data_IF_988490182004
#
_entry.id   IF_988490182004
#
_cell.length_a   1.000
_cell.length_b   1.000
_cell.length_c   1.000
_cell.angle_alpha   90.00
_cell.angle_beta   90.00
_cell.angle_gamma   90.00
#
_symmetry.space_group_name_H-M   'P 1'
#
loop_
_entity.id
_entity.type
_entity.pdbx_description
1 polymer ?
#
# COMPACT_ATOMS: atom_id res chain seq x y z
N UNK A 1 -18.93 24.49 10.52
CA UNK A 1 -19.90 23.86 10.99
C UNK A 1 -19.84 22.10 10.10
N UNK A 2 -18.64 21.46 10.88
CA UNK A 2 -19.30 20.15 9.59
C UNK A 2 -20.38 19.56 10.19
N UNK A 3 -21.41 19.47 8.43
CA UNK A 3 -22.76 18.74 8.92
C UNK A 3 -22.29 17.38 9.33
N UNK A 4 -23.27 16.60 10.22
CA UNK A 4 -23.08 15.16 10.26
C UNK A 4 -23.67 14.58 9.11
N UNK A 5 -22.66 13.53 8.70
CA UNK A 5 -23.59 12.97 7.29
C UNK A 5 -24.84 12.19 7.60
N UNK A 6 -25.90 12.25 6.59
CA UNK A 6 -26.71 12.24 6.61
C UNK A 6 -26.69 10.02 6.21
N UNK A 7 -27.99 9.61 6.37
CA UNK A 7 -28.09 7.96 6.37
C UNK A 7 -27.75 7.95 4.62
N UNK A 8 -27.91 8.61 3.62
CA UNK A 8 -27.48 8.47 2.29
C UNK A 8 -26.20 8.76 2.03
N UNK A 9 -25.68 9.76 2.49
CA UNK A 9 -24.50 10.35 2.48
C UNK A 9 -23.40 9.06 2.52
N UNK A 10 -24.03 8.38 4.45
CA UNK A 10 -23.16 7.14 3.93
C UNK A 10 -23.60 5.87 4.16
N UNK A 11 -24.34 5.67 3.25
CA UNK A 11 -24.66 4.14 2.42
C UNK A 11 -23.83 4.46 0.76
N UNK A 12 -24.06 6.16 0.44
CA UNK A 12 -23.54 6.69 -0.85
C UNK A 12 -21.82 5.62 -0.82
N UNK A 13 -21.18 6.35 0.64
CA UNK A 13 -19.75 6.21 0.62
C UNK A 13 -19.46 4.70 0.66
N UNK A 14 -20.40 3.68 1.10
CA UNK A 14 -20.51 2.50 1.82
C UNK A 14 -20.39 1.52 0.04
N UNK A 15 -21.29 2.41 -0.67
CA UNK A 15 -21.46 1.49 -1.99
C UNK A 15 -20.12 1.82 -2.69
N UNK A 16 -19.61 3.05 -3.24
CA UNK A 16 -18.63 3.50 -3.54
C UNK A 16 -17.19 2.63 -3.20
N UNK A 17 -16.88 2.23 -1.73
CA UNK A 17 -16.27 1.49 -1.37
C UNK A 17 -16.49 -0.17 -1.63
N UNK A 18 -17.02 -0.68 -1.72
CA UNK A 18 -17.81 -1.80 -2.15
C UNK A 18 -17.30 -2.07 -3.56
N UNK A 19 -18.17 -1.18 -4.30
CA UNK A 19 -17.62 -0.96 -5.78
C UNK A 19 -16.34 -1.14 -6.02
N UNK A 20 -15.21 -0.20 -5.04
CA UNK A 20 -14.06 -0.50 -5.20
C UNK A 20 -13.24 -1.34 -5.02
N UNK A 21 -14.01 -2.75 -4.08
CA UNK A 21 -13.47 -3.97 -4.14
C UNK A 21 -13.57 -4.82 -5.48
N UNK A 22 -14.44 -4.86 -6.26
CA UNK A 22 -14.35 -5.17 -7.21
C UNK A 22 -13.44 -4.68 -8.64
N UNK A 23 -13.26 -6.04 -9.23
CA UNK A 23 -11.85 -5.92 -10.35
C UNK A 23 -12.81 -4.82 -11.98
N UNK A 24 -12.59 -4.03 -11.86
CA UNK A 24 -13.12 -2.86 -12.83
C UNK A 24 -12.07 -2.09 -13.81
N UNK A 25 -10.82 -2.81 -13.99
CA UNK A 25 -10.03 -2.48 -15.11
C UNK A 25 -9.49 -4.12 -15.04
N UNK A 26 -8.57 -4.09 -16.06
CA UNK A 26 -8.03 -5.04 -16.64
C UNK A 26 -6.30 -5.27 -16.07
N UNK A 27 -5.83 -5.83 -15.79
CA UNK A 27 -4.55 -6.35 -15.45
C UNK A 27 -3.40 -5.25 -15.73
N UNK A 28 -3.24 -4.51 -17.36
CA UNK A 28 -2.52 -3.06 -17.68
C UNK A 28 -3.69 -2.09 -16.95
N UNK A 29 -4.27 -1.89 -15.82
CA UNK A 29 -5.03 -0.53 -15.49
C UNK A 29 -6.56 -0.05 -16.71
N UNK A 30 -6.52 -0.60 -17.88
CA UNK A 30 -7.53 -0.26 -18.97
C UNK A 30 -8.91 -0.32 -17.77
N UNK A 31 -9.78 0.32 -18.00
CA UNK A 31 -11.05 0.64 -17.26
C UNK A 31 -12.01 -0.75 -18.27
N UNK A 32 -13.09 -1.14 -17.49
CA UNK A 32 -14.04 -2.12 -17.97
C UNK A 32 -14.51 -1.10 -18.94
N UNK A 33 -15.32 -1.00 -20.17
CA UNK A 33 -16.44 -0.32 -20.76
C UNK A 33 -17.73 0.10 -19.65
N UNK A 34 -18.17 0.85 -20.07
CA UNK A 34 -19.47 1.33 -19.12
C UNK A 34 -20.79 0.24 -19.09
N UNK A 35 -20.68 -0.28 -20.35
CA UNK A 35 -22.29 -1.52 -20.45
C UNK A 35 -21.82 -2.58 -19.75
N UNK A 36 -20.40 -3.10 -18.97
CA UNK A 36 -20.04 -4.14 -18.39
C UNK A 36 -19.66 -3.92 -16.97
N UNK A 37 -20.15 -2.51 -16.70
CA UNK A 37 -19.65 -2.24 -15.19
C UNK A 37 -20.64 -3.09 -14.29
N UNK A 38 -22.39 -3.00 -14.56
CA UNK A 38 -22.88 -3.41 -13.50
C UNK A 38 -22.64 -5.31 -13.38
N UNK A 39 -22.54 -6.07 -14.10
CA UNK A 39 -21.92 -6.97 -14.64
C UNK A 39 -20.61 -7.02 -13.48
N UNK A 40 -19.85 -6.12 -13.80
CA UNK A 40 -18.84 -6.69 -12.88
C UNK A 40 -18.96 -6.30 -11.55
N UNK A 41 -19.74 -5.69 -11.14
CA UNK A 41 -19.84 -5.49 -9.64
C UNK A 41 -20.79 -6.50 -8.81
N UNK A 42 -21.50 -6.95 -9.78
CA UNK A 42 -22.22 -8.75 -9.29
C UNK A 42 -21.28 -9.52 -9.78
N UNK A 43 -20.43 -9.75 -10.18
CA UNK A 43 -19.31 -10.72 -10.38
C UNK A 43 -18.28 -10.24 -8.53
N UNK A 44 -17.86 -8.81 -8.86
CA UNK A 44 -17.26 -8.45 -7.67
C UNK A 44 -15.29 -8.87 -8.11
N UNK A 45 -14.23 -9.29 -6.86
CA UNK A 45 -13.62 -9.72 -6.69
C UNK A 45 -13.25 -11.43 -7.01
N UNK A 46 -14.55 -11.93 -7.35
CA UNK A 46 -14.68 -13.31 -7.30
C UNK A 46 -14.94 -14.14 -5.98
N UNK A 47 -14.73 -13.05 -4.81
CA UNK A 47 -15.10 -13.15 -3.52
C UNK A 47 -16.26 -12.49 -2.96
N UNK A 48 -16.59 -11.93 -2.02
CA UNK A 48 -17.30 -11.13 -0.98
C UNK A 48 -17.84 -10.00 -1.51
N UNK A 49 -17.25 -9.10 -2.51
CA UNK A 49 -17.41 -7.67 -2.35
C UNK A 49 -18.38 -8.13 -3.92
N UNK A 50 -19.44 -8.37 -3.57
CA UNK A 50 -20.89 -8.50 -4.39
C UNK A 50 -21.38 -7.86 -4.40
N UNK A 51 -22.31 -6.97 -5.16
CA UNK A 51 -23.43 -6.38 -5.74
C UNK A 51 -24.74 -7.08 -5.73
N UNK A 52 -25.37 -6.89 -5.24
CA UNK A 52 -27.12 -7.58 -5.14
C UNK A 52 -27.17 -6.43 -6.80
N UNK A 53 -28.52 -7.39 -7.79
CA UNK A 53 -28.19 -6.87 -9.04
C UNK A 53 -28.98 -4.99 -8.94
N UNK A 54 -30.03 -4.95 -8.61
CA UNK A 54 -30.40 -3.63 -8.46
C UNK A 54 -29.46 -2.40 -7.87
N UNK A 55 -28.81 -2.91 -6.82
CA UNK A 55 -27.88 -1.93 -6.51
C UNK A 55 -26.55 -1.69 -7.30
N UNK A 56 -26.30 -2.98 -8.31
CA UNK A 56 -24.94 -2.86 -9.08
C UNK A 56 -26.18 -2.02 -10.54
N UNK A 57 -27.43 -2.22 -11.05
CA UNK A 57 -28.01 -1.21 -11.79
C UNK A 57 -27.71 0.21 -11.66
N UNK A 58 -28.06 0.23 -10.18
CA UNK A 58 -28.58 2.14 -9.52
C UNK A 58 -26.87 2.50 -9.96
N UNK A 59 -25.62 1.66 -9.43
CA UNK A 59 -24.25 2.50 -9.51
C UNK A 59 -24.17 2.56 -10.81
N UNK A 60 -24.70 1.11 -11.89
CA UNK A 60 -23.83 1.75 -13.29
C UNK A 60 -24.17 3.07 -13.56
N UNK A 61 -25.92 3.26 -13.28
CA UNK A 61 -26.43 4.28 -13.95
C UNK A 61 -26.05 6.13 -13.57
N UNK A 62 -25.58 5.95 -12.31
CA UNK A 62 -25.52 7.22 -11.30
C UNK A 62 -23.54 7.54 -11.31
N UNK A 63 -22.75 6.38 -11.66
CA UNK A 63 -21.53 6.82 -11.49
C UNK A 63 -20.32 6.06 -12.69
N UNK A 64 -18.94 6.30 -13.27
CA UNK A 64 -18.55 6.20 -13.91
C UNK A 64 -16.70 5.57 -13.51
N UNK A 65 -16.34 4.69 -14.06
CA UNK A 65 -15.26 4.33 -13.02
C UNK A 65 -14.39 5.41 -14.02
N UNK A 66 -13.58 6.37 -13.87
CA UNK A 66 -12.40 6.67 -14.51
C UNK A 66 -10.88 6.12 -14.48
N UNK A 67 -10.59 5.75 -12.98
CA UNK A 67 -9.53 4.78 -13.01
C UNK A 67 -9.63 3.84 -12.03
N UNK A 68 -8.51 2.66 -12.49
CA UNK A 68 -8.36 1.15 -11.07
C UNK A 68 -6.91 1.39 -11.48
N UNK A 69 -6.39 1.33 -10.45
CA UNK A 69 -5.12 0.32 -10.30
C UNK A 69 -5.43 -0.48 -10.11
N UNK A 70 -5.06 -2.14 -10.47
CA UNK A 70 -5.01 -3.24 -10.36
C UNK A 70 -3.95 -3.57 -8.90
N UNK A 71 -3.99 -4.28 -8.33
CA UNK A 71 -3.22 -4.41 -7.23
C UNK A 71 -2.17 -4.89 -7.95
N UNK A 72 -1.19 -4.20 -6.99
CA UNK A 72 0.24 -3.55 -7.56
C UNK A 72 0.85 -4.75 -6.95
N UNK A 73 2.13 -4.95 -6.93
CA UNK A 73 3.45 -5.83 -6.00
C UNK A 73 3.29 -5.51 -4.34
N UNK A 74 2.73 -4.46 -3.87
CA UNK A 74 2.79 -4.47 -2.65
C UNK A 74 1.26 -4.77 -1.58
N UNK A 75 0.38 -5.17 -2.78
CA UNK A 75 -1.08 -5.23 -2.56
C UNK A 75 -2.03 -3.65 -2.43
N UNK A 76 -1.23 -2.84 -2.93
CA UNK A 76 -2.49 -1.50 -3.08
C UNK A 76 -2.83 -1.68 -4.36
N UNK A 77 -4.00 -1.17 -4.22
CA UNK A 77 -5.34 -1.44 -5.13
C UNK A 77 -6.24 -0.01 -4.37
N UNK A 78 -6.51 0.97 -5.90
CA UNK A 78 -7.98 1.77 -5.67
C UNK A 78 -8.34 2.47 -7.21
N UNK A 79 -9.52 3.03 -7.01
CA UNK A 79 -10.44 3.32 -7.69
C UNK A 79 -10.83 4.65 -7.88
N UNK A 80 -11.07 5.38 -8.84
CA UNK A 80 -11.28 7.21 -8.85
C UNK A 80 -12.77 6.69 -9.65
N UNK A 81 -13.69 6.84 -9.41
CA UNK A 81 -15.06 7.58 -9.51
C UNK A 81 -15.49 8.65 -9.81
N UNK A 82 -16.33 8.82 -10.60
CA UNK A 82 -16.76 10.28 -11.10
C UNK A 82 -18.79 10.01 -10.99
N UNK A 83 -19.11 10.95 -10.41
CA UNK A 83 -20.82 10.79 -10.36
C UNK A 83 -21.19 11.45 -12.00
N UNK A 84 -22.02 10.95 -12.34
CA UNK A 84 -22.58 11.65 -14.12
C UNK A 84 -24.07 11.92 -14.15
N UNK A 85 -24.44 11.42 -12.85
CA UNK A 85 -26.10 12.28 -12.50
C UNK A 85 -26.25 12.55 -11.38
N UNK A 86 -27.18 14.21 -10.94
CA UNK A 86 -27.51 14.39 -9.92
C UNK A 86 -28.67 13.40 -9.12
N UNK A 87 -28.49 12.99 -8.03
CA UNK A 87 -29.59 12.34 -7.43
C UNK A 87 -29.87 12.62 -6.21
N UNK A 88 -29.99 13.68 -5.48
CA UNK A 88 -30.33 14.56 -3.94
C UNK A 88 -31.04 13.71 -3.44
N UNK A 89 -31.73 12.32 -3.17
CA UNK A 89 -32.40 11.67 -2.60
C UNK A 89 -31.91 10.59 -2.31
N UNK A 90 -30.26 10.28 -3.05
CA UNK A 90 -29.36 9.45 -2.78
C UNK A 90 -28.13 10.01 -2.29
N UNK A 91 -27.94 11.54 -2.37
CA UNK A 91 -26.90 12.24 -1.98
C UNK A 91 -25.71 12.02 -3.13
N UNK A 92 -26.18 12.25 -4.52
CA UNK A 92 -25.66 12.18 -5.74
C UNK A 92 -25.51 13.07 -6.38
N UNK A 93 -23.94 14.05 -6.23
CA UNK A 93 -23.64 15.21 -6.95
C UNK A 93 -23.05 14.96 -8.36
N UNK A 94 -23.63 15.44 -9.51
CA UNK A 94 -22.96 15.42 -10.62
C UNK A 94 -21.53 16.24 -10.64
N UNK A 95 -20.75 15.07 -11.28
CA UNK A 95 -19.23 15.77 -11.05
C UNK A 95 -18.20 15.33 -10.13
N UNK A 96 -18.86 15.07 -8.89
CA UNK A 96 -18.26 14.27 -7.56
C UNK A 96 -17.38 13.51 -8.12
N UNK A 97 -16.27 14.11 -7.52
CA UNK A 97 -15.12 13.00 -7.30
C UNK A 97 -14.59 12.05 -5.95
N UNK A 98 -14.31 10.61 -5.95
CA UNK A 98 -14.43 9.93 -5.20
C UNK A 98 -13.12 8.82 -5.44
N UNK A 99 -11.94 8.65 -4.43
CA UNK A 99 -11.16 8.16 -4.81
C UNK A 99 -10.98 6.93 -3.58
N UNK A 100 -11.39 6.07 -3.76
CA UNK A 100 -11.55 5.00 -3.03
C UNK A 100 -10.12 3.80 -3.14
N UNK A 101 -9.51 3.67 -1.59
CA UNK A 101 -8.59 3.01 -1.06
C UNK A 101 -9.61 1.28 -1.00
N UNK A 102 -9.03 0.43 -1.58
CA UNK A 102 -9.31 -1.28 -1.43
C UNK A 102 -8.74 -1.92 -0.32
N UNK A 103 -9.23 -2.62 0.49
CA UNK A 103 -8.77 -3.57 1.23
C UNK A 103 -8.35 -4.93 0.92
N UNK A 104 -7.75 -5.86 1.98
CA UNK A 104 -6.96 -6.67 1.37
C UNK A 104 -7.24 -8.12 1.01
N UNK A 105 -6.69 -9.13 -0.33
CA UNK A 105 -7.63 -9.88 -0.92
C UNK A 105 -7.16 -11.33 0.28
N UNK A 106 -8.40 -11.74 1.13
CA UNK A 106 -8.12 -12.50 2.09
C UNK A 106 -7.46 -13.72 1.80
N UNK A 107 -7.66 -14.33 0.12
CA UNK A 107 -7.63 -15.50 0.14
C UNK A 107 -6.40 -16.00 -0.62
N UNK A 108 -5.61 -15.22 -1.20
CA UNK A 108 -4.44 -15.56 -2.22
C UNK A 108 -3.18 -14.88 -1.74
N UNK A 109 -3.47 -13.61 -0.56
CA UNK A 109 -2.50 -12.40 0.02
C UNK A 109 -2.13 -12.62 1.41
N UNK A 110 -3.22 -13.82 2.05
CA UNK A 110 -3.05 -14.05 3.54
C UNK A 110 -1.22 -14.03 4.01
N UNK A 111 -0.16 -14.31 3.34
CA UNK A 111 0.99 -14.20 3.59
C UNK A 111 1.44 -13.33 3.80
N UNK A 112 1.24 -12.11 2.77
CA UNK A 112 1.70 -11.03 2.91
C UNK A 112 1.29 -9.77 3.93
N UNK A 113 -0.02 -10.18 3.59
CA UNK A 113 -1.32 -9.01 4.00
C UNK A 113 -1.27 -9.46 5.70
N UNK A 114 -1.38 -11.03 5.99
CA UNK A 114 -1.51 -10.97 7.53
C UNK A 114 -0.15 -11.37 8.65
N UNK A 115 1.26 -11.53 7.80
CA UNK A 115 2.13 -11.76 8.53
C UNK A 115 3.21 -10.72 8.01
N UNK A 116 3.02 -10.36 7.07
CA UNK A 116 4.17 -9.05 6.71
C UNK A 116 3.28 -7.87 6.83
N UNK A 117 2.40 -7.42 6.37
CA UNK A 117 1.64 -5.92 6.52
C UNK A 117 1.01 -5.62 7.65
N UNK A 118 0.34 -7.09 8.23
CA UNK A 118 -0.57 -6.52 9.87
C UNK A 118 0.55 -6.79 10.86
N UNK A 119 1.16 -7.59 10.88
CA UNK A 119 2.19 -7.97 12.24
C UNK A 119 3.74 -7.45 11.97
N UNK A 120 4.01 -6.90 11.12
CA UNK A 120 5.63 -6.72 10.92
C UNK A 120 5.95 -5.33 10.76
N UNK A 121 4.82 -4.60 9.64
CA UNK A 121 4.74 -3.05 9.72
C UNK A 121 4.03 -2.26 10.20
N UNK A 122 2.61 -2.56 10.41
CA UNK A 122 1.48 -1.71 10.92
C UNK A 122 1.81 -2.20 12.11
N UNK A 123 1.42 -3.43 12.74
CA UNK A 123 2.26 -3.22 14.05
C UNK A 123 3.03 -3.51 14.86
N UNK A 124 4.25 -3.27 14.06
CA UNK A 124 5.37 -2.82 14.83
C UNK A 124 5.74 -1.20 14.24
N UNK A 125 4.71 -0.60 13.18
CA UNK A 125 5.81 0.50 13.00
C UNK A 125 4.90 1.48 12.62
N UNK A 126 3.31 1.10 12.63
CA UNK A 126 2.06 2.06 12.70
C UNK A 126 1.84 2.24 11.21
N UNK A 127 2.74 1.74 9.92
CA UNK A 127 2.10 2.45 8.90
C UNK A 127 2.47 0.52 7.93
N UNK A 128 1.65 0.75 6.91
CA UNK A 128 1.74 0.39 5.37
C UNK A 128 2.68 0.76 4.99
N UNK A 129 4.01 1.07 5.04
CA UNK A 129 5.05 1.78 4.21
C UNK A 129 4.85 1.57 2.40
N UNK A 130 4.60 -0.06 2.39
CA UNK A 130 4.79 -0.22 0.58
C UNK A 130 3.53 0.83 -0.20
N UNK A 131 2.47 -0.34 0.83
CA UNK A 131 0.99 0.41 -0.08
C UNK A 131 0.75 1.71 -0.22
N UNK A 132 1.26 2.51 0.95
CA UNK A 132 1.34 3.77 0.78
C UNK A 132 2.35 4.63 -0.08
N UNK A 133 3.54 3.96 -0.24
CA UNK A 133 4.30 4.44 -1.41
C UNK A 133 3.39 4.28 -2.86
N UNK A 134 2.75 2.77 -3.09
CA UNK A 134 2.20 2.74 -4.25
C UNK A 134 0.94 3.47 -4.36
N UNK A 135 0.31 3.80 -3.83
CA UNK A 135 -1.08 4.46 -3.37
C UNK A 135 -0.47 6.18 -3.57
N UNK A 136 0.74 6.47 -2.91
CA UNK A 136 1.42 8.36 -3.29
C UNK A 136 1.64 7.98 -5.11
N UNK A 137 2.12 7.08 -5.68
CA UNK A 137 2.68 7.49 -7.12
C UNK A 137 1.22 6.80 -7.64
N UNK A 138 0.33 6.51 -7.65
CA UNK A 138 -0.87 6.51 -8.38
C UNK A 138 -1.97 7.48 -7.97
N UNK A 139 -2.14 8.31 -7.22
CA UNK A 139 -2.37 9.44 -6.92
C UNK A 139 -1.52 10.33 -7.53
N UNK A 140 0.10 10.66 -7.64
CA UNK A 140 0.65 11.58 -8.90
C UNK A 140 0.04 11.31 -9.91
N UNK A 141 -0.07 10.13 -10.52
CA UNK A 141 -0.34 9.54 -11.81
C UNK A 141 -1.50 10.84 -11.94
N UNK A 142 -2.69 10.45 -11.07
CA UNK A 142 -4.01 10.59 -11.02
C UNK A 142 -4.27 12.17 -11.18
N UNK A 143 -3.25 13.06 -10.20
CA UNK A 143 -3.09 14.40 -10.10
C UNK A 143 -2.06 15.32 -11.13
N UNK A 144 -1.93 14.47 -12.29
CA UNK A 144 -1.07 15.10 -13.14
C UNK A 144 -2.15 15.50 -14.14
N UNK A 145 -3.16 14.51 -14.72
CA UNK A 145 -4.27 14.89 -15.34
C UNK A 145 -5.33 15.68 -15.19
N UNK A 146 -5.92 16.70 -16.07
CA UNK A 146 -6.76 17.23 -15.63
C UNK A 146 -8.18 16.57 -16.12
N UNK A 147 -8.20 15.48 -16.87
CA UNK A 147 -9.19 14.93 -17.10
C UNK A 147 -9.75 14.05 -15.81
N UNK A 148 -8.70 13.92 -14.81
CA UNK A 148 -8.64 12.77 -13.61
C UNK A 148 -8.38 13.76 -12.30
N UNK A 149 -7.73 13.81 -11.60
CA UNK A 149 -7.69 14.57 -10.69
C UNK A 149 -7.46 16.18 -10.48
N UNK A 150 -6.25 16.77 -11.68
CA UNK A 150 -5.39 17.44 -11.30
C UNK A 150 -6.33 18.90 -10.94
N UNK A 151 -6.13 20.13 -10.26
CA UNK A 151 -7.33 20.83 -9.31
C UNK A 151 -7.96 20.58 -9.57
N UNK A 152 -8.81 19.78 -9.40
CA UNK A 152 -10.21 18.98 -8.56
C UNK A 152 -10.76 18.86 -6.90
N UNK A 153 -11.55 18.91 -6.43
CA UNK A 153 -11.49 18.30 -5.14
C UNK A 153 -12.29 17.22 -5.36
N UNK A 154 -12.02 16.23 -4.37
CA UNK A 154 -12.42 15.01 -4.29
C UNK A 154 -12.59 14.13 -3.00
N UNK A 155 -13.55 13.29 -2.78
CA UNK A 155 -14.08 12.77 -1.94
C UNK A 155 -12.82 11.34 -1.36
N UNK A 156 -12.40 10.84 0.00
CA UNK A 156 -12.08 9.77 -0.03
C UNK A 156 -12.68 8.50 0.89
N UNK A 157 -12.55 7.31 0.00
CA UNK A 157 -13.03 6.33 1.02
C UNK A 157 -11.98 5.30 1.38
N UNK A 158 -12.33 4.58 2.04
CA UNK A 158 -11.40 3.05 2.07
C UNK A 158 -12.15 1.91 3.42
N UNK A 159 -12.08 0.69 3.20
CA UNK A 159 -12.31 -0.12 4.04
C UNK A 159 -10.94 -1.30 4.01
N UNK A 160 -10.73 -1.41 6.13
CA UNK A 160 -10.25 -1.85 6.82
C UNK A 160 -8.68 -1.83 6.47
N UNK A 161 -7.85 -2.78 5.36
CA UNK A 161 -6.11 -1.75 4.74
C UNK A 161 -6.88 -0.63 4.49
N UNK A 162 -7.32 -0.54 3.73
CA UNK A 162 -8.13 0.85 2.15
C UNK A 162 -7.90 2.37 3.31
N UNK A 163 -9.13 2.09 4.61
CA UNK A 163 -9.10 3.08 5.63
C UNK A 163 -7.80 3.29 6.49
N UNK A 164 -6.95 2.53 6.39
CA UNK A 164 -5.26 2.66 7.12
C UNK A 164 -4.86 4.16 5.68
N UNK A 165 -5.05 3.45 4.80
CA UNK A 165 -4.25 3.87 3.68
C UNK A 165 -5.41 5.34 3.19
N UNK A 166 -6.67 5.51 3.57
CA UNK A 166 -7.47 6.92 3.69
C UNK A 166 -6.89 7.86 4.78
N UNK A 167 -6.63 6.99 5.86
CA UNK A 167 -5.91 8.28 7.01
C UNK A 167 -4.50 8.68 6.46
N UNK A 168 -3.65 7.89 6.31
CA UNK A 168 -2.34 8.38 5.95
C UNK A 168 -2.36 9.24 4.86
N UNK A 169 -3.06 8.92 3.77
CA UNK A 169 -3.17 9.64 2.40
C UNK A 169 -3.33 11.40 2.70
N UNK A 170 -4.93 11.29 4.06
CA UNK A 170 -5.43 12.57 4.67
C UNK A 170 -4.43 13.46 5.13
N UNK A 171 -3.29 12.56 5.96
CA UNK A 171 -2.30 13.42 6.57
C UNK A 171 -0.87 13.92 6.09
N UNK A 172 -0.69 13.36 4.76
CA UNK A 172 0.27 13.42 3.79
C UNK A 172 -0.28 14.72 2.56
N UNK A 173 -1.46 14.96 2.74
CA UNK A 173 -2.17 16.13 2.15
C UNK A 173 -2.16 17.05 3.25
N UNK A 174 -2.55 17.11 3.93
CA UNK A 174 -2.41 18.27 5.22
C UNK A 174 -1.01 18.73 5.23
N UNK A 175 0.13 17.52 5.47
CA UNK A 175 1.77 17.73 5.76
C UNK A 175 2.47 18.69 4.66
N UNK A 176 1.51 18.52 3.26
CA UNK A 176 2.23 19.17 1.69
C UNK A 176 1.19 20.52 2.11
N UNK A 177 0.27 20.66 2.51
CA UNK A 177 -0.87 22.08 2.58
C UNK A 177 -1.75 21.74 1.44
N UNK A 178 -2.34 20.74 0.48
CA UNK A 178 -3.19 20.26 -0.31
C UNK A 178 -4.75 20.06 0.53
N UNK A 179 -5.04 19.57 1.93
CA UNK A 179 -6.12 19.08 2.26
C UNK A 179 -7.08 19.95 1.93
N UNK A 180 -6.95 21.32 1.74
CA UNK A 180 -8.19 21.90 0.88
C UNK A 180 -8.84 21.09 0.07
N UNK A 181 -8.39 20.04 -1.11
CA UNK A 181 -8.44 19.49 -1.93
C UNK A 181 -9.93 18.08 -1.87
N UNK A 182 -9.22 17.67 -0.41
CA UNK A 182 -10.21 16.69 0.37
C UNK A 182 -11.25 17.42 0.73
N UNK A 183 -12.49 16.89 0.00
CA UNK A 183 -13.94 17.23 0.77
C UNK A 183 -14.32 17.27 1.98
N UNK A 184 -14.12 15.42 1.92
CA UNK A 184 -14.33 14.15 2.99
C UNK A 184 -13.56 13.12 2.72
N UNK A 185 -13.83 12.41 4.39
CA UNK A 185 -12.77 11.26 4.34
C UNK A 185 -13.72 10.24 4.99
N UNK A 186 -14.01 8.83 4.63
CA UNK A 186 -14.85 8.12 5.18
C UNK A 186 -14.03 6.62 4.95
N UNK A 187 -14.26 6.20 6.40
CA UNK A 187 -13.46 4.73 6.58
C UNK A 187 -14.01 4.27 7.85
N UNK A 188 -14.35 2.83 6.67
CA UNK A 188 -14.90 1.60 7.30
C UNK A 188 -13.97 0.50 8.52
N UNK A 189 -14.35 0.78 8.93
CA UNK A 189 -13.42 -0.71 10.35
C UNK A 189 -12.03 -0.04 9.70
N UNK A 190 -11.37 0.94 9.56
CA UNK A 190 -10.07 0.83 9.23
C UNK A 190 -9.00 1.25 10.61
N UNK A 191 -7.84 0.61 10.34
CA UNK A 191 -6.67 0.29 11.88
C UNK A 191 -6.41 1.78 12.09
N UNK A 192 -6.64 3.09 11.59
CA UNK A 192 -6.21 4.35 11.54
C UNK A 192 -4.62 4.57 11.15
N UNK A 193 -3.77 5.23 11.65
CA UNK A 193 -2.15 5.25 11.48
C UNK A 193 -1.67 5.97 12.82
N UNK A 194 0.18 5.19 13.12
CA UNK A 194 0.40 5.38 14.33
C UNK A 194 0.89 7.49 14.29
N UNK A 195 1.65 7.40 15.49
CA UNK A 195 2.23 8.95 15.43
C UNK A 195 3.41 8.70 14.87
N UNK A 196 3.22 10.19 13.80
CA UNK A 196 5.49 10.30 13.79
C UNK A 196 5.96 11.16 15.20
N UNK A 197 6.70 10.44 15.73
CA UNK A 197 7.58 11.44 16.76
C UNK A 197 8.04 12.16 15.93
N UNK A 198 8.25 13.47 17.41
CA UNK A 198 8.32 14.89 16.94
C UNK A 198 9.71 14.97 16.36
N UNK A 199 11.02 14.26 16.59
CA UNK A 199 12.06 13.83 15.52
C UNK A 199 12.33 13.38 14.76
N UNK A 200 11.44 12.76 14.13
CA UNK A 200 10.70 12.04 12.85
C UNK A 200 11.33 13.01 11.61
N UNK A 201 11.69 12.75 10.59
CA UNK A 201 12.00 13.42 9.02
C UNK A 201 10.58 14.32 9.45
N UNK A 202 10.46 15.78 9.23
CA UNK A 202 8.96 16.07 9.21
C UNK A 202 8.18 16.29 8.22
N UNK A 203 6.86 15.34 8.42
CA UNK A 203 6.23 14.90 7.77
C UNK A 203 6.19 13.37 6.83
N UNK A 204 5.01 12.88 7.17
CA UNK A 204 5.14 11.24 6.74
C UNK A 204 5.16 11.66 5.12
N UNK A 205 5.00 12.44 4.50
CA UNK A 205 5.24 12.25 3.09
C UNK A 205 6.58 11.76 2.50
N UNK A 206 7.42 12.72 3.39
CA UNK A 206 9.52 12.64 3.61
C UNK A 206 9.81 11.57 3.66
N UNK A 207 9.21 11.11 4.44
CA UNK A 207 9.30 9.69 4.65
C UNK A 207 9.21 8.91 3.64
N UNK A 208 7.95 8.64 3.68
CA UNK A 208 7.42 7.76 2.47
C UNK A 208 8.32 8.11 1.01
N UNK A 209 8.59 9.05 0.87
CA UNK A 209 9.63 9.18 -0.59
C UNK A 209 11.14 8.79 -0.28
N UNK A 210 11.51 8.65 0.87
CA UNK A 210 13.47 7.91 1.70
C UNK A 210 12.37 6.78 1.54
N UNK A 211 11.33 5.98 1.81
CA UNK A 211 11.03 4.63 1.77
C UNK A 211 11.50 4.25 0.30
N UNK A 212 10.42 5.05 -0.82
CA UNK A 212 10.63 4.63 -2.04
C UNK A 212 11.85 5.04 -3.18
N UNK A 213 12.89 6.10 -2.68
CA UNK A 213 13.55 5.74 -2.96
C UNK A 213 14.69 4.56 -2.46
N UNK A 214 14.65 4.51 -1.36
CA UNK A 214 15.49 3.04 -1.03
C UNK A 214 15.14 1.81 -1.14
N UNK A 215 13.63 1.84 -1.59
CA UNK A 215 13.07 -0.01 -1.89
C UNK A 215 13.49 -0.09 -3.45
N UNK A 216 13.08 0.88 -4.38
CA UNK A 216 13.73 0.91 -5.45
C UNK A 216 15.74 0.89 -5.93
N UNK A 217 16.52 1.38 -5.21
CA UNK A 217 17.53 1.83 -4.95
C UNK A 217 18.33 1.64 -6.73
N UNK A 218 17.72 2.51 -7.51
CA UNK A 218 18.05 2.45 -8.78
C UNK A 218 19.19 2.40 -9.40
N UNK A 219 20.15 3.34 -8.35
CA UNK A 219 21.34 3.77 -8.73
C UNK A 219 22.70 2.83 -7.69
N UNK A 220 21.97 2.35 -7.06
CA UNK A 220 22.59 0.91 -5.78
C UNK A 220 23.09 1.47 -5.09
N UNK A 221 22.96 3.25 -5.01
CA UNK A 221 23.56 4.18 -3.64
C UNK A 221 22.19 4.38 -2.87
N UNK A 222 20.90 4.51 -2.71
CA UNK A 222 20.07 4.59 -1.84
C UNK A 222 20.30 3.95 -0.22
N UNK A 223 20.43 3.10 -0.48
CA UNK A 223 20.88 2.61 1.05
C UNK A 223 22.35 2.48 1.18
N UNK A 224 22.60 3.64 2.02
CA UNK A 224 24.02 3.63 2.91
C UNK A 224 24.66 3.00 3.52
N UNK A 225 25.25 1.89 3.46
CA UNK A 225 25.75 1.22 4.19
C UNK A 225 26.86 2.02 5.40
N UNK A 226 27.27 3.11 4.84
CA UNK A 226 28.49 3.90 5.60
C UNK A 226 29.91 3.30 5.52
N UNK A 227 29.37 1.76 4.35
CA UNK A 227 31.31 1.69 4.54
C UNK A 227 30.95 1.05 2.46
N UNK A 228 32.21 1.74 1.83
CA UNK A 228 31.93 1.14 0.37
C UNK A 228 32.08 -0.52 0.11
N UNK A 229 32.69 -0.65 1.00
CA UNK A 229 32.89 -2.46 0.83
C UNK A 229 31.60 -3.26 1.40
N UNK A 230 31.26 -2.83 2.50
CA UNK A 230 29.74 -3.26 2.83
C UNK A 230 29.00 -2.94 1.39
N UNK A 231 28.80 -2.16 1.03
CA UNK A 231 27.86 -1.58 -0.07
C UNK A 231 28.19 -2.20 -1.25
N UNK A 232 29.43 -2.81 -1.41
CA UNK A 232 29.71 -3.84 -2.52
C UNK A 232 29.58 -5.33 -2.03
N UNK A 233 29.63 -5.39 -1.17
CA UNK A 233 29.33 -7.18 -0.73
C UNK A 233 27.63 -7.01 -0.61
N UNK A 234 26.92 -6.00 -0.01
CA UNK A 234 25.46 -5.99 0.03
C UNK A 234 24.50 -6.30 -1.61
N UNK A 235 25.37 -5.47 -2.58
CA UNK A 235 24.95 -5.60 -3.73
C UNK A 235 24.98 -6.98 -4.41
N UNK A 236 26.39 -7.31 -4.10
CA UNK A 236 26.48 -8.79 -4.58
C UNK A 236 25.80 -9.83 -3.87
N UNK A 237 25.25 -9.61 -2.79
CA UNK A 237 24.71 -10.47 -2.35
C UNK A 237 22.74 -10.51 -3.03
N UNK A 238 22.58 -9.21 -3.26
CA UNK A 238 21.29 -8.54 -3.99
C UNK A 238 21.07 -9.01 -5.22
N UNK A 239 22.30 -9.05 -6.15
CA UNK A 239 22.60 -10.02 -7.27
C UNK A 239 22.19 -11.64 -7.58
N UNK A 240 21.72 -11.82 -6.79
CA UNK A 240 21.40 -13.53 -6.68
C UNK A 240 20.03 -13.70 -6.94
N UNK A 241 19.12 -12.60 -6.87
CA UNK A 241 18.06 -13.06 -7.77
C UNK A 241 17.16 -13.38 -6.46
N UNK A 242 16.75 -12.84 -4.91
CA UNK A 242 15.76 -13.75 -4.65
C UNK A 242 14.97 -13.61 -4.72
N UNK A 243 14.02 -14.79 -5.13
CA UNK A 243 12.27 -15.21 -5.49
C UNK A 243 11.73 -16.17 -4.51
N UNK A 244 12.24 -16.31 -3.03
CA UNK A 244 11.66 -17.25 -2.48
C UNK A 244 12.23 -18.36 -2.43
N UNK A 245 12.65 -19.25 -3.66
CA UNK A 245 13.57 -19.91 -3.62
C UNK A 245 14.83 -20.03 -3.11
N UNK A 246 15.29 -19.14 -3.55
CA UNK A 246 17.10 -18.13 -3.15
C UNK A 246 16.57 -17.53 -2.47
N UNK A 247 17.46 -17.23 -1.14
CA UNK A 247 17.13 -16.41 -0.09
C UNK A 247 18.43 -16.16 0.57
N UNK A 248 18.80 -14.81 1.28
CA UNK A 248 19.91 -14.41 2.01
C UNK A 248 20.33 -15.69 2.77
N UNK A 249 21.65 -16.19 3.10
CA UNK A 249 22.14 -17.09 3.71
C UNK A 249 22.06 -16.67 5.13
N UNK A 250 22.06 -17.10 6.08
CA UNK A 250 23.03 -16.47 7.53
C UNK A 250 24.21 -16.09 7.30
N UNK A 251 25.39 -16.77 6.49
CA UNK A 251 27.07 -16.53 6.12
C UNK A 251 26.98 -15.41 5.61
N UNK A 252 25.86 -14.79 4.77
CA UNK A 252 26.01 -13.78 3.76
C UNK A 252 25.74 -12.74 4.52
N UNK A 253 24.42 -12.61 5.63
CA UNK A 253 23.91 -11.70 6.36
C UNK A 253 25.31 -11.46 7.76
N UNK A 254 25.60 -12.45 7.99
CA UNK A 254 27.65 -12.37 9.15
C UNK A 254 28.40 -11.16 7.98
N UNK A 255 28.60 -11.83 7.10
CA UNK A 255 29.45 -11.36 6.27
C UNK A 255 29.28 -9.75 6.05
N UNK A 256 27.73 -9.42 6.00
CA UNK A 256 27.89 -8.09 6.09
C UNK A 256 28.02 -7.40 6.79
N UNK A 257 27.39 -8.17 8.48
CA UNK A 257 27.52 -7.40 9.67
C UNK A 257 29.27 -7.25 9.68
N UNK A 258 29.63 -8.11 9.82
CA UNK A 258 31.54 -7.65 9.74
C UNK A 258 32.11 -6.71 9.19
N UNK A 259 31.90 -6.81 7.52
CA UNK A 259 32.18 -5.40 6.44
C UNK A 259 31.95 -4.35 7.10
N UNK A 260 30.80 -3.95 7.71
CA UNK A 260 30.00 -3.21 8.47
C UNK A 260 31.02 -2.81 9.72
N UNK A 261 31.26 -3.20 10.64
CA UNK A 261 31.99 -3.60 11.91
C UNK A 261 33.33 -3.20 11.32
N UNK A 262 33.95 -3.79 10.39
CA UNK A 262 35.34 -2.94 9.71
C UNK A 262 35.57 -2.02 8.95
N UNK A 263 34.57 -1.60 8.41
CA UNK A 263 34.28 -0.07 7.60
C UNK A 263 33.75 0.67 8.96
N UNK A 264 34.42 0.84 10.06
CA UNK A 264 33.74 1.98 11.49
C UNK A 264 32.31 2.18 11.23
N UNK A 265 31.22 1.14 10.96
CA UNK A 265 30.28 0.87 11.50
C UNK A 265 30.21 1.05 12.63
N UNK A 266 29.15 1.53 13.70
CA UNK A 266 28.62 1.15 14.89
C UNK A 266 28.02 0.06 15.13
N UNK A 267 28.56 -0.90 16.46
CA UNK A 267 27.22 -1.92 16.53
C UNK A 267 26.29 -1.94 16.04
N UNK A 268 25.19 -0.81 16.72
CA UNK A 268 23.98 -0.82 16.83
C UNK A 268 23.58 -0.64 14.92
N UNK A 269 24.04 -0.11 14.58
CA UNK A 269 23.41 0.20 12.94
C UNK A 269 24.06 -1.18 12.36
N UNK A 270 25.13 -1.98 12.29
CA UNK A 270 25.28 -3.42 11.93
C UNK A 270 24.39 -4.13 12.55
N UNK A 271 24.03 -4.34 13.66
CA UNK A 271 22.82 -4.99 14.38
C UNK A 271 21.50 -4.42 13.54
N UNK A 272 20.49 -3.58 13.53
CA UNK A 272 20.03 -3.01 12.75
C UNK A 272 19.73 -3.61 11.68
N UNK A 273 21.01 -3.46 10.48
CA UNK A 273 20.86 -4.25 8.78
C UNK A 273 20.66 -5.24 8.70
N UNK A 274 21.38 -6.50 9.85
CA UNK A 274 21.12 -7.52 9.73
C UNK A 274 19.83 -8.31 10.37
N UNK A 275 19.25 -7.96 11.44
CA UNK A 275 17.85 -7.77 11.82
C UNK A 275 17.23 -7.67 10.93
N UNK A 276 17.15 -6.55 9.68
CA UNK A 276 16.46 -5.81 8.40
C UNK A 276 16.65 -7.29 7.59
N UNK A 277 17.65 -7.55 7.57
CA UNK A 277 17.72 -8.83 6.70
C UNK A 277 17.25 -10.07 6.77
N UNK A 278 17.23 -10.55 8.04
CA UNK A 278 16.86 -11.65 8.83
C UNK A 278 15.23 -11.63 8.94
N UNK A 279 14.56 -10.59 9.07
CA UNK A 279 13.35 -10.41 8.94
C UNK A 279 12.63 -10.31 7.46
N UNK A 280 13.34 -9.73 6.75
CA UNK A 280 13.24 -10.08 5.01
C UNK A 280 12.86 -11.40 4.73
N UNK A 281 14.42 -11.90 5.06
CA UNK A 281 14.43 -13.46 5.06
C UNK A 281 13.22 -14.66 6.07
N UNK A 282 12.56 -14.10 7.07
CA UNK A 282 11.76 -14.82 7.07
C UNK A 282 10.58 -14.40 6.77
N UNK A 283 10.25 -13.19 6.15
CA UNK A 283 8.88 -12.52 5.53
C UNK A 283 8.79 -13.40 4.35
N UNK A 284 9.83 -13.90 3.48
CA UNK A 284 10.06 -14.02 2.05
C UNK A 284 10.27 -15.97 2.22
N UNK A 285 10.23 -16.56 3.45
CA UNK A 285 10.12 -18.18 3.80
C UNK A 285 8.59 -18.32 3.98
N UNK A 286 8.42 -17.27 4.37
CA UNK A 286 6.69 -17.35 4.91
C UNK A 286 5.74 -17.08 3.79
N UNK A 287 5.98 -15.94 2.80
CA UNK A 287 5.81 -15.78 1.51
C UNK A 287 5.65 -16.75 0.56
N UNK A 288 6.78 -17.84 0.51
CA UNK A 288 6.88 -19.09 -0.63
C UNK A 288 6.19 -19.92 0.81
N UNK A 289 5.58 -19.78 2.03
CA UNK A 289 4.83 -20.96 2.60
C UNK A 289 3.23 -21.01 2.42
N UNK A 290 2.60 -19.83 2.34
CA UNK A 290 1.02 -19.62 2.82
C UNK A 290 0.60 -20.40 1.42
N UNK A 291 1.32 -19.79 0.30
CA UNK A 291 0.41 -20.52 -1.04
C UNK A 291 0.50 -21.73 -1.03
N UNK A 292 1.60 -22.21 -0.69
CA UNK A 292 1.99 -23.72 -0.89
C UNK A 292 0.81 -24.61 0.36
N UNK A 293 0.93 -24.23 1.38
CA UNK A 293 -0.04 -24.51 2.12
C UNK A 293 -2.02 -24.55 1.61
N UNK A 294 -2.16 -23.32 1.18
CA UNK A 294 -3.05 -23.13 0.66
C UNK A 294 -3.61 -24.14 -0.57
N UNK A 295 -2.45 -24.70 -1.23
CA UNK A 295 -3.09 -25.17 -2.95
C UNK A 295 -2.21 -26.51 -2.70
N UNK A 296 -2.82 -27.63 -1.63
CA UNK A 296 -2.78 -29.06 -2.18
C UNK A 296 -4.34 -29.41 -3.01
N UNK A 297 -3.92 -29.34 -4.23
CA UNK A 297 -4.42 -29.34 -5.60
C UNK A 297 -4.69 -28.98 -6.92
N UNK A 298 -3.85 -28.06 -6.76
CA UNK A 298 -3.67 -27.77 -8.56
C UNK A 298 -2.07 -27.52 -8.50
N UNK A 299 -1.42 -27.43 -9.96
CA UNK A 299 -0.30 -27.61 -10.37
C UNK A 299 -0.12 -26.39 -11.22
N UNK A 300 0.15 -24.79 -10.48
CA UNK A 300 0.36 -23.68 -10.68
C UNK A 300 1.94 -23.22 -10.15
N UNK A 301 2.62 -22.29 -10.90
CA UNK A 301 3.78 -22.14 -10.76
C UNK A 301 4.04 -21.35 -9.32
N UNK A 302 4.89 -21.59 -8.62
CA UNK A 302 5.54 -20.71 -7.60
C UNK A 302 5.07 -19.16 -7.91
N UNK A 303 4.04 -18.97 -7.40
CA UNK A 303 4.35 -17.10 -7.10
C UNK A 303 4.96 -16.88 -5.91
N UNK A 304 6.43 -16.52 -6.54
CA UNK A 304 7.21 -15.02 -6.18
C UNK A 304 6.16 -14.32 -6.10
N UNK A 305 5.55 -13.79 -4.70
CA UNK A 305 5.54 -12.26 -4.15
C UNK A 305 6.64 -11.22 -4.94
N UNK A 306 6.26 -10.86 -5.65
CA UNK A 306 6.85 -9.49 -6.23
C UNK A 306 7.37 -8.43 -5.44
N UNK A 307 7.95 -7.59 -5.21
CA UNK A 307 8.45 -6.64 -4.28
C UNK A 307 8.24 -6.55 -3.03
N UNK A 308 9.01 -7.81 -2.22
CA UNK A 308 9.84 -8.04 -1.02
C UNK A 308 11.23 -8.74 -1.45
N UNK A 309 12.18 -8.05 -1.27
CA UNK A 309 13.59 -8.17 -1.64
C UNK A 309 14.12 -7.16 -0.19
N UNK A 310 16.04 -7.84 -0.19
CA UNK A 310 16.36 -7.12 0.95
C UNK A 310 16.44 -5.72 0.93
N UNK A 311 16.57 -4.94 -0.39
CA UNK A 311 16.19 -3.68 -0.20
C UNK A 311 14.96 -3.02 0.22
N UNK A 312 13.98 -3.55 0.39
CA UNK A 312 12.53 -3.06 0.47
C UNK A 312 12.65 -3.40 1.99
N UNK A 313 13.07 -4.08 2.81
CA UNK A 313 13.08 -4.89 4.41
C UNK A 313 14.15 -3.65 4.66
N UNK A 314 15.22 -3.46 4.59
CA UNK A 314 15.66 -2.11 5.01
C UNK A 314 15.67 -0.94 4.68
N UNK A 315 14.91 -0.47 3.67
CA UNK A 315 13.75 0.61 3.49
C UNK A 315 12.97 0.52 4.84
N UNK A 316 11.95 0.01 4.78
CA UNK A 316 10.87 -0.72 6.00
C UNK A 316 11.96 0.07 7.09
N UNK A 317 12.54 -0.68 7.28
CA UNK A 317 13.34 -0.73 9.10
C UNK A 317 13.71 0.58 9.22
N UNK A 318 14.52 1.73 8.15
CA UNK A 318 14.92 2.63 7.72
C UNK A 318 13.89 3.54 8.39
N UNK A 319 12.84 3.46 8.01
CA UNK A 319 11.30 4.05 7.65
C UNK A 319 10.93 4.17 8.86
N UNK A 320 11.01 3.20 9.47
CA UNK A 320 10.12 2.87 11.38
C UNK A 320 10.86 3.35 11.75
N UNK A 321 12.40 3.16 12.12
CA UNK A 321 13.44 3.98 13.17
C UNK A 321 13.24 5.43 12.53
N UNK A 322 13.06 6.09 11.93
CA UNK A 322 12.90 7.57 11.58
C UNK A 322 11.93 7.92 11.94
N UNK A 323 10.37 7.12 11.94
CA UNK A 323 9.04 7.86 12.60
C UNK A 323 9.01 7.08 14.01
N UNK A 324 10.13 6.13 14.33
CA UNK A 324 9.77 6.29 15.92
C UNK A 324 11.14 6.94 16.47
N UNK A 325 12.09 8.27 15.52
CA UNK A 325 12.42 9.32 16.20
C UNK A 325 14.26 8.66 16.10
N UNK A 326 14.84 7.56 15.67
CA UNK A 326 15.81 7.36 15.73
C UNK A 326 16.72 6.21 16.73
N UNK A 327 15.27 6.34 17.62
CA UNK A 327 15.66 5.12 19.16
C UNK A 327 15.13 3.87 18.72
N UNK A 328 15.71 2.50 18.59
CA UNK A 328 15.16 1.31 18.89
C UNK A 328 14.46 0.88 20.19
N UNK A 329 13.67 1.57 20.32
CA UNK A 329 12.23 1.19 21.46
C UNK A 329 11.80 -0.05 21.37
N UNK A 330 12.33 -1.66 21.71
CA UNK A 330 11.59 -2.42 21.62
C UNK A 330 10.73 -2.12 22.29
N UNK A 331 9.61 -2.65 21.52
CA UNK A 331 8.31 -2.19 22.34
C UNK A 331 7.94 -2.95 23.43
N UNK A 332 7.46 -2.67 24.85
CA UNK A 332 6.90 -3.93 25.79
C UNK A 332 5.74 -4.31 25.79
#
# INVERSE_FOLDING_TARGET
MMSIPNSAELLKFANLQMAAEAFLADKSGNVIPPDRLQQALITGNNHASKFPDQLATDFATHWEVLAQKPNTNTGFSGTLFKCTKEDVALGYHKGELVLSFRSTEFIDDAARDNEATNKLEIKEFGYAFGQIADMEAWYRELNNDPALLKGKNFSVTGYSLGGHLATAFTRMRRDEGEQSRISAVYTFNGAGVGELVQDAPGKLADLIRRFELQRKNEDGWQIEMGSVTANSYYRGVLAKDYDGTKLPTESEIDGIRLLLLAGGAGISKSNEVVQALKRVRDVMLEAYRVPNLAHKGANGPNRVLPGIDPDWGIATIDAARLAAGGGSRAAQ
#
